data_IF_264011351000
#
_entry.id   IF_264011351000
#
_cell.length_a   1.000
_cell.length_b   1.000
_cell.length_c   1.000
_cell.angle_alpha   90.00
_cell.angle_beta   90.00
_cell.angle_gamma   90.00
#
_symmetry.space_group_name_H-M   'P 1'
#
loop_
_entity.id
_entity.type
_entity.pdbx_description
1 polymer ?
#
# COMPACT_ATOMS: atom_id res chain seq x y z
N UNK A 1 3.73 31.72 -47.65
CA UNK A 1 2.90 31.10 -45.90
C UNK A 1 2.72 32.17 -45.17
N UNK A 2 1.72 32.26 -45.28
CA UNK A 2 1.45 33.83 -44.37
C UNK A 2 2.07 33.47 -43.07
N UNK A 3 2.10 34.25 -42.18
CA UNK A 3 2.34 34.75 -40.56
C UNK A 3 0.84 34.43 -40.00
N UNK A 4 0.08 34.91 -40.09
CA UNK A 4 -1.27 34.35 -39.86
C UNK A 4 -1.74 32.73 -39.38
N UNK A 5 -1.20 32.27 -40.30
CA UNK A 5 -1.34 30.88 -40.55
C UNK A 5 -0.63 29.88 -39.54
N UNK A 6 0.97 30.40 -39.39
CA UNK A 6 1.75 30.15 -38.37
C UNK A 6 1.22 30.21 -36.64
N UNK A 7 0.57 31.77 -36.88
CA UNK A 7 -0.33 31.71 -35.27
C UNK A 7 -1.29 30.98 -34.53
N UNK A 8 -2.34 30.89 -35.58
CA UNK A 8 -2.92 29.92 -35.67
C UNK A 8 -2.51 28.18 -35.56
N UNK A 9 -2.02 28.21 -35.47
CA UNK A 9 -1.44 26.64 -35.71
C UNK A 9 -0.28 26.53 -33.90
N UNK A 10 0.01 27.18 -34.13
CA UNK A 10 0.81 27.61 -32.38
C UNK A 10 -0.37 27.42 -31.30
N UNK A 11 -1.23 28.21 -31.91
CA UNK A 11 -2.43 28.54 -30.67
C UNK A 11 -3.28 27.19 -30.94
N UNK A 12 -3.66 26.50 -31.46
CA UNK A 12 -4.25 24.92 -31.74
C UNK A 12 -3.56 24.06 -31.17
N UNK A 13 -1.61 23.64 -31.29
CA UNK A 13 -1.11 23.35 -30.52
C UNK A 13 -0.93 23.48 -29.12
N UNK A 14 -0.95 24.99 -28.33
CA UNK A 14 -0.93 25.32 -27.53
C UNK A 14 -2.36 24.56 -27.02
N UNK A 15 -3.43 24.68 -27.32
CA UNK A 15 -4.78 24.38 -26.35
C UNK A 15 -4.73 22.34 -26.52
N UNK A 16 -4.46 22.15 -27.48
CA UNK A 16 -4.57 20.89 -27.64
C UNK A 16 -3.12 20.10 -26.48
N UNK A 17 -2.17 20.70 -26.36
CA UNK A 17 -1.46 20.26 -25.81
C UNK A 17 -1.51 20.48 -23.79
N UNK A 18 -2.36 21.69 -23.71
CA UNK A 18 -3.05 22.05 -22.34
C UNK A 18 -4.35 21.35 -21.91
N UNK A 19 -4.95 20.54 -22.86
CA UNK A 19 -6.12 19.42 -22.82
C UNK A 19 -5.63 18.69 -22.38
N UNK A 20 -4.38 17.85 -23.19
CA UNK A 20 -3.38 16.74 -22.43
C UNK A 20 -3.26 17.01 -21.55
N UNK A 21 -2.60 18.32 -21.43
CA UNK A 21 -1.88 17.91 -19.50
C UNK A 21 -3.34 18.09 -18.02
N UNK A 22 -4.57 18.82 -18.55
CA UNK A 22 -5.83 18.52 -18.14
C UNK A 22 -6.24 17.16 -18.14
N UNK A 23 -6.28 16.53 -18.78
CA UNK A 23 -6.71 14.99 -19.10
C UNK A 23 -5.51 14.17 -18.21
N UNK A 24 -4.61 14.25 -17.87
CA UNK A 24 -3.47 13.85 -17.17
C UNK A 24 -3.60 13.97 -16.08
N UNK A 25 -3.64 15.06 -15.54
CA UNK A 25 -4.20 15.89 -14.49
C UNK A 25 -5.07 15.28 -13.21
N UNK A 26 -6.43 14.55 -14.20
CA UNK A 26 -7.67 14.54 -13.86
C UNK A 26 -7.37 12.87 -13.47
N UNK A 27 -7.01 12.40 -14.21
CA UNK A 27 -6.64 10.62 -14.15
C UNK A 27 -5.34 10.51 -12.64
N UNK A 28 -4.66 11.20 -12.96
CA UNK A 28 -3.60 11.34 -11.66
C UNK A 28 -4.50 11.60 -10.43
N UNK A 29 -5.45 12.48 -10.21
CA UNK A 29 -5.71 13.11 -9.09
C UNK A 29 -6.85 11.60 -8.82
N UNK A 30 -7.75 11.07 -9.39
CA UNK A 30 -8.47 10.22 -9.20
C UNK A 30 -7.86 9.29 -8.52
N UNK A 31 -6.77 8.65 -9.55
CA UNK A 31 -5.91 7.44 -8.77
C UNK A 31 -5.41 7.87 -7.31
N UNK A 32 -4.90 9.08 -7.46
CA UNK A 32 -4.92 9.41 -5.91
C UNK A 32 -5.85 8.89 -4.76
N UNK A 33 -7.25 9.47 -5.07
CA UNK A 33 -8.44 9.34 -4.30
C UNK A 33 -8.97 8.16 -4.19
N UNK A 34 -8.66 7.38 -5.09
CA UNK A 34 -8.95 5.84 -5.41
C UNK A 34 -8.10 5.18 -3.98
N UNK A 35 -6.64 5.79 -4.63
CA UNK A 35 -5.79 4.93 -3.46
C UNK A 35 -6.11 4.97 -1.83
N UNK A 36 -6.37 6.73 -1.68
CA UNK A 36 -6.78 6.92 -0.31
C UNK A 36 -8.31 6.22 0.45
N UNK A 37 -9.38 5.85 -0.73
CA UNK A 37 -10.64 5.48 -0.44
C UNK A 37 -9.93 4.23 -0.07
N UNK A 38 -9.12 3.60 -0.72
CA UNK A 38 -8.87 2.18 -0.30
C UNK A 38 -8.09 1.98 1.13
N UNK A 39 -7.35 2.81 1.50
CA UNK A 39 -7.30 2.79 2.76
C UNK A 39 -8.11 3.05 3.97
N UNK A 40 -9.16 3.79 3.70
CA UNK A 40 -10.23 4.15 4.71
C UNK A 40 -11.01 2.99 5.20
N UNK A 41 -11.19 1.79 3.62
CA UNK A 41 -11.79 0.72 3.83
C UNK A 41 -10.76 0.00 5.21
N UNK A 42 -9.67 -0.06 4.87
CA UNK A 42 -8.68 -0.59 5.81
C UNK A 42 -8.62 -0.15 7.11
N UNK A 43 -8.74 0.79 7.02
CA UNK A 43 -9.20 1.31 8.74
C UNK A 43 -10.44 1.08 9.23
N UNK A 44 -12.04 1.06 8.38
CA UNK A 44 -12.41 0.23 9.32
C UNK A 44 -12.54 -1.07 9.63
N UNK A 45 -11.43 -1.66 8.58
CA UNK A 45 -11.07 -3.18 8.67
C UNK A 45 -10.52 -3.24 10.08
N UNK A 46 -9.26 -3.02 10.40
CA UNK A 46 -8.90 -2.83 11.74
C UNK A 46 -9.52 -1.99 12.86
N UNK A 47 -10.49 -1.26 12.84
CA UNK A 47 -11.40 -0.84 13.58
C UNK A 47 -12.60 -1.94 14.51
N UNK A 48 -12.60 -3.10 13.15
CA UNK A 48 -13.34 -3.87 13.59
C UNK A 48 -12.64 -5.13 14.02
N UNK A 49 -12.17 -5.52 13.59
CA UNK A 49 -10.94 -6.46 14.59
C UNK A 49 -10.21 -5.64 15.72
N UNK A 50 -10.27 -4.38 16.12
CA UNK A 50 -9.80 -4.23 17.45
C UNK A 50 -11.28 -3.88 18.36
N UNK A 51 -12.15 -4.21 17.88
CA UNK A 51 -13.77 -3.93 18.65
C UNK A 51 -13.86 -5.94 18.97
N UNK A 52 -13.34 -6.77 18.16
CA UNK A 52 -13.42 -7.64 17.89
C UNK A 52 -12.55 -7.98 19.58
N UNK A 53 -11.27 -8.14 19.01
CA UNK A 53 -10.45 -8.81 19.80
C UNK A 53 -10.29 -7.72 21.42
N UNK A 54 -11.29 -6.63 21.62
CA UNK A 54 -11.36 -5.78 22.84
C UNK A 54 -12.38 -6.63 23.84
N UNK A 55 -13.36 -7.15 22.84
CA UNK A 55 -14.99 -8.31 23.53
C UNK A 55 -14.70 -9.45 23.81
N UNK A 56 -13.69 -10.26 22.85
CA UNK A 56 -13.92 -11.91 23.18
C UNK A 56 -12.18 -11.91 24.27
N UNK A 57 -11.21 -10.68 24.16
CA UNK A 57 -9.93 -10.63 25.02
C UNK A 57 -9.57 -12.16 24.80
N UNK A 58 -9.83 -12.62 23.64
CA UNK A 58 -8.54 -13.42 22.90
C UNK A 58 -8.30 -13.59 21.50
N UNK A 59 -6.99 -13.67 21.23
CA UNK A 59 -6.48 -13.76 19.81
C UNK A 59 -7.60 -14.79 19.16
N UNK A 60 -8.54 -15.39 19.57
CA UNK A 60 -8.59 -16.50 18.24
C UNK A 60 -8.69 -16.10 16.78
N UNK A 61 -8.14 -16.56 16.18
CA UNK A 61 -8.75 -16.38 14.69
C UNK A 61 -7.47 -15.47 14.39
N UNK A 62 -7.24 -15.04 14.73
CA UNK A 62 -6.06 -13.59 14.42
C UNK A 62 -4.21 -14.82 14.55
N UNK A 63 -3.28 -14.18 13.76
CA UNK A 63 -2.18 -14.59 13.33
C UNK A 63 -1.13 -13.04 13.51
N UNK A 64 -0.44 -13.37 14.53
CA UNK A 64 0.38 -12.19 15.05
C UNK A 64 1.58 -11.92 13.90
N UNK A 65 2.39 -13.23 13.21
CA UNK A 65 2.70 -13.04 12.09
C UNK A 65 2.02 -12.15 10.95
N UNK A 66 1.04 -12.15 10.52
CA UNK A 66 0.36 -10.94 9.76
C UNK A 66 0.31 -9.67 10.20
N UNK A 67 -0.01 -9.41 11.42
CA UNK A 67 -0.49 -7.98 11.86
C UNK A 67 1.34 -7.50 12.08
N UNK A 68 2.42 -8.12 12.41
CA UNK A 68 3.50 -7.34 11.98
C UNK A 68 3.79 -7.26 10.87
N UNK A 69 3.70 -8.01 10.23
CA UNK A 69 3.78 -7.73 8.32
C UNK A 69 3.19 -6.57 8.08
N UNK A 70 1.75 -6.41 8.80
CA UNK A 70 1.24 -4.85 8.59
C UNK A 70 1.36 -3.67 8.59
N UNK A 71 1.65 -3.97 10.25
CA UNK A 71 2.52 -3.12 11.15
C UNK A 71 4.30 -1.82 10.02
N UNK A 72 5.19 -3.74 10.05
CA UNK A 72 5.85 -2.80 8.78
C UNK A 72 5.87 -2.53 8.25
N UNK A 73 4.75 -2.86 6.80
CA UNK A 73 4.39 -1.96 5.67
C UNK A 73 4.08 -0.77 6.03
N UNK A 74 3.29 -0.58 7.24
CA UNK A 74 2.92 0.92 7.58
C UNK A 74 3.84 1.97 8.35
N UNK A 75 4.49 1.13 8.83
CA UNK A 75 5.88 2.07 8.99
C UNK A 75 6.62 2.46 7.92
N UNK A 76 7.25 1.81 6.68
CA UNK A 76 7.77 1.35 5.36
C UNK A 76 6.76 2.96 4.41
N UNK A 77 5.40 3.07 4.83
CA UNK A 77 4.54 3.77 3.94
C UNK A 77 4.68 4.41 4.70
N UNK A 78 4.93 5.33 6.26
CA UNK A 78 5.50 6.63 6.53
C UNK A 78 6.65 7.04 6.31
N UNK A 79 7.72 6.27 5.46
CA UNK A 79 8.87 6.80 5.49
C UNK A 79 8.92 7.54 3.95
N UNK A 80 8.13 6.45 2.88
CA UNK A 80 7.56 7.00 1.37
C UNK A 80 6.87 8.16 1.31
N UNK A 81 5.89 8.03 2.06
CA UNK A 81 4.68 8.78 1.88
C UNK A 81 5.16 10.75 1.80
N UNK A 82 5.93 11.07 2.74
CA UNK A 82 6.29 12.12 2.71
C UNK A 82 7.06 12.61 1.22
N UNK A 83 7.61 11.73 0.37
CA UNK A 83 8.08 12.13 -0.59
C UNK A 83 7.51 12.06 -2.43
N UNK A 84 6.31 11.84 -1.38
CA UNK A 84 4.97 11.72 -2.69
C UNK A 84 3.98 12.68 -2.23
N UNK A 85 3.32 12.71 -3.78
CA UNK A 85 2.22 13.62 -4.32
C UNK A 85 1.19 13.46 -3.15
N UNK A 86 0.57 11.72 -2.52
CA UNK A 86 -0.03 11.90 -1.35
C UNK A 86 0.35 13.16 -0.02
N UNK A 87 1.38 13.57 0.01
CA UNK A 87 1.90 14.38 0.91
C UNK A 87 0.98 15.85 0.61
N UNK A 88 0.39 16.33 -0.11
CA UNK A 88 -0.43 17.26 -0.78
C UNK A 88 -1.97 17.30 -0.23
N UNK A 89 -2.15 15.83 -0.05
CA UNK A 89 -3.68 15.92 0.63
C UNK A 89 -3.68 15.64 2.04
N UNK A 90 -4.11 16.54 2.66
CA UNK A 90 -4.46 16.39 4.11
C UNK A 90 -4.74 15.31 4.54
N UNK A 91 -5.78 14.45 4.13
CA UNK A 91 -6.62 13.41 4.53
C UNK A 91 -5.23 12.46 4.68
N UNK A 92 -4.55 12.03 3.55
CA UNK A 92 -3.72 11.22 3.48
C UNK A 92 -2.86 11.33 5.10
N UNK A 93 -2.60 12.53 5.61
CA UNK A 93 -1.55 12.51 6.79
C UNK A 93 -2.45 12.20 8.03
N UNK A 94 -3.65 12.30 8.33
CA UNK A 94 -4.56 11.72 9.20
C UNK A 94 -4.69 10.30 9.02
N UNK A 95 -4.89 9.68 7.55
CA UNK A 95 -4.99 8.25 7.30
C UNK A 95 -3.99 7.73 8.25
N UNK A 96 -2.65 8.10 7.40
CA UNK A 96 -1.22 7.10 7.87
C UNK A 96 -0.94 7.54 9.39
N UNK A 97 -1.49 8.34 10.45
CA UNK A 97 -1.28 8.29 11.54
C UNK A 97 -2.16 7.75 12.03
N UNK A 98 -3.23 7.68 11.90
CA UNK A 98 -4.47 6.43 12.15
C UNK A 98 -4.18 5.28 11.84
N UNK A 99 -3.53 5.21 10.80
CA UNK A 99 -3.27 3.82 10.53
C UNK A 99 -1.51 3.00 11.23
N UNK A 100 -0.76 3.98 11.54
CA UNK A 100 -0.15 3.52 12.59
C UNK A 100 -0.71 3.28 13.80
N UNK A 101 -1.13 3.91 14.49
CA UNK A 101 -1.82 3.93 15.76
C UNK A 101 -2.76 2.29 16.00
N UNK A 102 -3.62 2.45 14.36
CA UNK A 102 -4.41 0.81 14.71
C UNK A 102 -3.74 -0.09 14.52
N UNK A 103 -2.34 -0.36 14.03
CA UNK A 103 -1.72 -1.41 13.60
C UNK A 103 -0.66 -1.68 14.76
N UNK A 104 -0.19 -0.66 15.66
CA UNK A 104 0.85 -0.79 16.44
C UNK A 104 -0.06 -1.49 17.64
N UNK A 105 -1.66 -0.90 17.96
CA UNK A 105 -2.75 -1.39 19.11
C UNK A 105 -3.22 -2.52 19.27
N UNK A 106 -3.63 -2.95 17.46
CA UNK A 106 -4.04 -4.24 17.39
C UNK A 106 -2.55 -4.81 17.73
N UNK A 107 -1.24 -4.96 17.43
CA UNK A 107 -0.37 -5.86 17.90
C UNK A 107 0.01 -5.91 19.08
N UNK A 108 0.13 -4.41 19.52
CA UNK A 108 -0.39 -4.76 21.30
C UNK A 108 -1.62 -5.53 21.96
N UNK A 109 -2.67 -5.41 21.04
CA UNK A 109 -3.65 -6.11 21.88
C UNK A 109 -3.11 -7.70 21.34
N UNK A 110 -2.79 -8.04 20.35
CA UNK A 110 -2.40 -9.51 19.51
C UNK A 110 -1.37 -9.64 20.89
N UNK A 111 -0.47 -9.13 21.28
CA UNK A 111 0.62 -9.84 22.22
C UNK A 111 -0.32 -9.81 23.87
N UNK A 112 -1.13 -9.04 24.58
CA UNK A 112 -1.48 -9.01 25.42
C UNK A 112 -2.65 -9.83 25.98
N UNK A 113 -3.54 -10.32 24.97
CA UNK A 113 -4.47 -11.52 24.60
C UNK A 113 -3.70 -12.66 24.47
N UNK A 114 -2.68 -12.94 23.83
CA UNK A 114 -1.70 -13.91 23.83
C UNK A 114 -1.87 -15.38 25.00
N UNK A 115 -2.58 -16.33 24.52
CA UNK A 115 -2.73 -17.42 25.55
C UNK A 115 -1.78 -18.38 25.45
N UNK A 116 -1.87 -18.92 26.40
CA UNK A 116 -1.23 -20.09 25.85
C UNK A 116 -1.17 -21.26 24.76
N UNK A 117 -2.83 -21.71 24.67
CA UNK A 117 -3.44 -22.22 23.78
C UNK A 117 -3.38 -21.92 22.47
N UNK A 118 -1.95 -20.68 21.99
CA UNK A 118 -2.17 -19.62 20.91
C UNK A 118 -0.83 -20.92 20.32
N UNK A 119 -1.36 -21.31 19.12
CA UNK A 119 -0.66 -22.12 17.88
C UNK A 119 -0.47 -20.94 16.92
N UNK A 120 0.93 -20.38 16.98
CA UNK A 120 1.26 -19.59 15.70
C UNK A 120 1.34 -20.30 14.56
N UNK A 121 1.07 -19.89 13.11
CA UNK A 121 1.91 -20.75 12.29
C UNK A 121 2.97 -21.46 12.14
N UNK A 122 2.67 -23.17 12.11
CA UNK A 122 4.09 -24.25 12.60
C UNK A 122 4.88 -23.52 11.35
N UNK A 123 4.60 -23.34 10.17
CA UNK A 123 5.68 -23.05 9.06
C UNK A 123 6.67 -22.05 8.84
N UNK A 124 7.86 -22.26 9.55
CA UNK A 124 8.48 -21.28 9.61
C UNK A 124 8.69 -20.10 8.43
N UNK A 125 8.46 -20.69 6.90
CA UNK A 125 8.47 -19.87 5.90
C UNK A 125 7.09 -19.00 6.15
N UNK A 126 6.39 -18.71 6.29
CA UNK A 126 5.07 -18.04 7.17
C UNK A 126 5.63 -17.32 8.16
N UNK A 127 6.32 -16.98 8.72
CA UNK A 127 6.78 -16.14 9.95
C UNK A 127 7.27 -14.68 9.73
N UNK A 128 6.75 -14.09 10.56
CA UNK A 128 6.66 -12.43 9.97
C UNK A 128 8.06 -11.99 9.18
N UNK A 129 9.56 -12.41 10.31
CA UNK A 129 10.86 -11.98 10.06
C UNK A 129 11.05 -12.92 8.62
N UNK A 130 10.58 -13.89 8.36
CA UNK A 130 11.56 -14.52 7.11
C UNK A 130 10.54 -13.90 5.57
N UNK A 131 9.04 -13.38 5.79
CA UNK A 131 8.03 -12.82 4.95
C UNK A 131 8.95 -11.15 4.77
N UNK A 132 9.14 -10.70 5.67
CA UNK A 132 9.96 -9.67 5.84
C UNK A 132 11.12 -9.27 4.75
N UNK A 133 11.96 -10.54 5.18
CA UNK A 133 13.38 -10.50 4.44
C UNK A 133 12.74 -10.78 3.16
N UNK A 134 11.88 -11.76 2.86
CA UNK A 134 11.52 -12.03 1.64
C UNK A 134 11.27 -10.72 0.53
N UNK A 135 9.94 -10.10 1.01
CA UNK A 135 9.69 -9.02 0.26
C UNK A 135 10.74 -7.97 0.13
N UNK A 136 11.63 -7.84 1.13
CA UNK A 136 12.63 -6.99 0.96
C UNK A 136 13.48 -7.33 -0.20
N UNK A 137 14.26 -8.27 -0.05
CA UNK A 137 14.60 -8.89 -1.45
C UNK A 137 14.19 -8.35 -2.59
N UNK A 138 12.87 -8.91 -2.39
CA UNK A 138 11.92 -8.87 -3.60
C UNK A 138 11.83 -7.06 -4.59
N UNK A 139 11.77 -6.22 -3.24
CA UNK A 139 11.23 -4.81 -3.60
C UNK A 139 12.65 -4.48 -4.16
N UNK A 140 14.12 -4.95 -3.83
CA UNK A 140 15.41 -4.67 -4.11
C UNK A 140 15.50 -5.04 -5.75
N UNK A 141 14.85 -6.02 -6.15
CA UNK A 141 14.83 -6.33 -7.64
C UNK A 141 13.83 -5.62 -8.67
N UNK A 142 12.92 -5.56 -8.25
CA UNK A 142 11.09 -5.70 -8.43
C UNK A 142 10.63 -4.14 -8.40
N UNK A 143 12.07 -3.24 -8.22
CA UNK A 143 11.84 -1.61 -8.57
C UNK A 143 11.85 -0.91 -9.14
N UNK A 144 11.07 -0.08 -10.02
CA UNK A 144 11.29 0.92 -10.93
C UNK A 144 12.15 1.69 -10.81
N UNK A 145 12.85 2.09 -10.02
CA UNK A 145 13.64 3.24 -9.72
C UNK A 145 15.06 3.21 -10.62
N UNK A 146 15.05 4.09 -11.60
CA UNK A 146 16.40 4.60 -11.99
C UNK A 146 17.33 3.40 -10.89
N UNK A 147 18.35 2.98 -11.49
CA UNK A 147 19.64 3.01 -10.74
C UNK A 147 20.77 3.47 -10.71
N UNK A 148 20.35 4.74 -10.11
CA UNK A 148 21.52 6.02 -10.43
C UNK A 148 22.21 5.84 -8.73
N UNK A 149 22.73 7.14 -8.52
CA UNK A 149 23.48 7.08 -6.63
C UNK A 149 23.24 6.05 -6.19
N UNK A 150 22.19 6.39 -5.71
CA UNK A 150 21.15 5.75 -4.30
C UNK A 150 20.92 4.34 -4.32
N UNK A 151 21.80 3.09 -3.70
CA UNK A 151 21.15 1.87 -3.97
C UNK A 151 19.51 1.85 -2.99
N UNK A 152 19.26 2.53 -2.15
CA UNK A 152 18.05 2.80 -1.37
C UNK A 152 17.06 3.84 -1.94
N UNK A 153 15.86 3.41 -2.74
CA UNK A 153 15.17 4.42 -3.45
C UNK A 153 13.62 4.25 -2.69
N UNK A 154 13.50 5.11 -2.39
CA UNK A 154 11.83 5.27 -1.94
C UNK A 154 10.91 4.07 -2.79
N UNK A 155 11.37 4.38 -4.15
CA UNK A 155 10.25 3.75 -5.09
C UNK A 155 10.66 2.34 -4.58
N UNK A 156 11.51 1.91 -3.61
CA UNK A 156 12.38 0.28 -3.42
C UNK A 156 10.72 0.32 -2.06
N UNK A 157 11.30 1.34 -1.22
CA UNK A 157 9.87 1.04 -0.18
C UNK A 157 8.70 0.92 -0.39
N UNK A 158 8.34 1.83 -1.70
CA UNK A 158 6.70 1.54 -2.52
C UNK A 158 6.23 0.05 -2.76
N UNK A 159 7.66 -0.71 -3.71
CA UNK A 159 7.51 -1.65 -3.71
C UNK A 159 7.32 -2.99 -2.19
N UNK A 160 8.28 -2.68 -1.44
CA UNK A 160 8.21 -3.59 -0.61
C UNK A 160 6.74 -3.53 -0.06
N UNK A 161 5.99 -2.28 0.59
CA UNK A 161 4.44 -2.42 1.08
C UNK A 161 3.79 -3.24 0.51
N UNK A 162 3.71 -2.61 -0.97
CA UNK A 162 3.01 -3.80 -1.52
C UNK A 162 3.14 -5.27 -1.85
N UNK A 163 4.45 -5.64 -1.50
CA UNK A 163 4.86 -7.23 -1.16
C UNK A 163 3.81 -7.35 -0.26
N UNK A 164 4.80 -6.58 0.97
CA UNK A 164 4.47 -7.19 2.19
C UNK A 164 2.91 -7.45 2.43
N UNK A 165 2.26 -6.43 2.30
CA UNK A 165 0.80 -5.96 2.51
C UNK A 165 0.16 -7.65 1.72
N UNK A 166 0.24 -7.57 0.40
CA UNK A 166 0.33 -8.75 -0.30
C UNK A 166 0.32 -10.56 0.41
N UNK A 167 1.29 -10.28 0.84
CA UNK A 167 2.09 -11.74 1.01
C UNK A 167 1.99 -11.60 3.20
N UNK A 168 1.09 -10.75 3.46
CA UNK A 168 0.93 -10.78 5.04
C UNK A 168 -0.32 -11.64 5.34
N UNK A 169 -1.12 -11.62 3.92
CA UNK A 169 -2.57 -12.64 4.38
C UNK A 169 -2.28 -13.53 4.72
N UNK A 170 -1.39 -14.56 3.87
CA UNK A 170 -0.82 -16.38 3.98
C UNK A 170 -0.72 -16.49 5.14
N UNK A 171 0.16 -16.32 5.75
CA UNK A 171 0.51 -16.68 7.69
C UNK A 171 -1.47 -16.60 7.98
N UNK A 172 -1.78 -15.77 7.42
CA UNK A 172 -3.71 -15.20 8.51
C UNK A 172 -4.51 -16.22 7.53
N UNK A 173 -4.27 -16.74 6.19
CA UNK A 173 -5.44 -17.68 5.73
C UNK A 173 -4.66 -19.55 6.67
N UNK A 174 -3.60 -19.49 6.62
CA UNK A 174 -3.02 -20.81 7.14
C UNK A 174 -3.53 -21.03 8.62
N UNK A 175 -3.55 -19.62 9.10
CA UNK A 175 -3.55 -19.84 10.77
C UNK A 175 -5.17 -20.37 10.91
N UNK A 176 -6.14 -19.80 9.94
CA UNK A 176 -7.07 -19.81 10.31
C UNK A 176 -7.63 -21.80 9.74
N UNK A 177 -6.98 -21.81 8.92
CA UNK A 177 -7.04 -23.76 7.86
C UNK A 177 -6.66 -24.39 9.30
N UNK A 178 -5.95 -23.72 9.86
CA UNK A 178 -5.15 -24.78 11.08
C UNK A 178 -6.06 -24.87 12.16
N UNK A 179 -6.60 -23.77 12.76
CA UNK A 179 -7.86 -23.98 13.51
C UNK A 179 -8.94 -24.55 13.43
N UNK A 180 -9.55 -24.52 12.16
CA UNK A 180 -10.75 -25.13 12.08
C UNK A 180 -11.65 -24.18 12.32
N UNK A 181 -11.74 -23.44 12.48
CA UNK A 181 -13.35 -22.07 12.90
C UNK A 181 -12.79 -21.11 12.23
N UNK A 182 -13.60 -21.18 10.98
CA UNK A 182 -13.44 -19.66 10.37
C UNK A 182 -14.99 -19.55 11.19
N UNK A 183 -15.12 -18.31 12.45
CA UNK A 183 -15.52 -17.30 12.80
C UNK A 183 -16.11 -16.40 11.40
N UNK A 184 -17.49 -16.64 10.99
CA UNK A 184 -17.73 -16.03 9.78
C UNK A 184 -17.31 -14.52 9.65
N UNK A 185 -17.34 -13.62 10.62
CA UNK A 185 -17.03 -12.05 11.10
C UNK A 185 -15.47 -12.11 10.72
N UNK A 186 -14.68 -13.02 11.02
CA UNK A 186 -12.94 -12.91 10.41
C UNK A 186 -12.95 -12.94 9.10
N UNK A 187 -14.08 -14.21 7.85
CA UNK A 187 -13.94 -14.28 7.14
C UNK A 187 -14.27 -13.53 6.07
N UNK A 188 -15.34 -12.82 6.14
CA UNK A 188 -15.97 -11.75 5.16
C UNK A 188 -15.30 -10.37 5.03
N UNK A 189 -14.64 -10.11 6.64
CA UNK A 189 -13.46 -8.77 7.05
C UNK A 189 -12.43 -9.14 5.95
N UNK A 190 -11.72 -10.31 6.34
CA UNK A 190 -10.34 -10.63 5.29
C UNK A 190 -10.60 -10.55 3.80
N UNK A 191 -11.56 -11.26 3.47
CA UNK A 191 -11.98 -11.28 2.17
C UNK A 191 -12.06 -9.57 1.47
N UNK A 192 -12.94 -9.03 2.28
CA UNK A 192 -13.09 -7.41 1.64
C UNK A 192 -11.57 -6.85 1.89
N UNK A 193 -11.20 -6.84 2.89
CA UNK A 193 -9.66 -6.44 2.95
C UNK A 193 -8.78 -6.64 1.84
N UNK A 194 -9.12 -8.02 1.52
CA UNK A 194 -7.95 -8.54 0.66
C UNK A 194 -8.17 -8.65 -0.55
N UNK A 195 -9.49 -8.27 -1.56
CA UNK A 195 -9.91 -8.03 -2.75
C UNK A 195 -9.01 -6.25 -2.88
N UNK A 196 -9.11 -5.66 -1.77
CA UNK A 196 -8.89 -4.37 -2.14
C UNK A 196 -6.91 -4.49 -2.00
N UNK A 197 -6.51 -5.17 -1.38
CA UNK A 197 -4.95 -4.90 -1.60
C UNK A 197 -4.72 -5.88 -2.57
N UNK A 198 -5.23 -7.01 -3.02
CA UNK A 198 -5.06 -7.83 -4.39
C UNK A 198 -5.27 -6.66 -5.32
N UNK A 199 -6.42 -5.98 -5.36
CA UNK A 199 -6.16 -4.39 -6.42
C UNK A 199 -5.29 -3.48 -6.25
N UNK A 200 -5.13 -3.37 -5.73
CA UNK A 200 -3.50 -2.03 -5.05
C UNK A 200 -2.50 -3.08 -5.63
N UNK A 201 -2.23 -3.85 -5.75
CA UNK A 201 -1.14 -4.89 -6.07
C UNK A 201 -1.22 -4.94 -7.68
N UNK A 202 -2.57 -5.31 -8.06
CA UNK A 202 -2.45 -5.44 -9.56
C UNK A 202 -2.75 -4.12 -10.33
N UNK A 203 -3.25 -2.87 -9.75
CA UNK A 203 -2.67 -1.50 -9.86
C UNK A 203 -1.10 -1.18 -10.13
N UNK A 204 -0.37 -1.64 -9.27
CA UNK A 204 0.62 -1.27 -8.83
C UNK A 204 1.63 -2.49 -10.26
N UNK A 205 1.22 -3.35 -10.70
CA UNK A 205 1.93 -4.23 -11.51
C UNK A 205 1.37 -3.00 -12.96
N UNK A 206 0.14 -2.85 -13.39
CA UNK A 206 0.11 -1.94 -14.55
C UNK A 206 0.76 -0.67 -14.48
N UNK A 207 1.13 0.20 -13.64
CA UNK A 207 1.98 0.72 -13.02
C UNK A 207 2.75 1.00 -13.58
N UNK A 208 3.70 -0.50 -13.04
CA UNK A 208 5.05 -0.51 -12.98
C UNK A 208 5.35 -0.88 -14.75
N UNK A 209 4.22 -1.56 -15.75
CA UNK A 209 4.59 -1.96 -16.97
C UNK A 209 4.63 -1.05 -17.57
N UNK A 210 3.65 0.15 -17.34
CA UNK A 210 3.47 1.73 -18.11
C UNK A 210 4.51 2.69 -17.66
N UNK A 211 5.29 2.59 -16.60
CA UNK A 211 6.73 3.15 -16.14
C UNK A 211 7.90 2.51 -17.00
N UNK A 212 7.99 1.64 -16.73
CA UNK A 212 9.13 0.44 -17.60
C UNK A 212 8.58 0.60 -18.89
N UNK A 213 7.78 1.10 -19.95
CA UNK A 213 7.67 1.56 -21.22
C UNK A 213 8.23 3.38 -21.38
N UNK A 214 7.80 3.87 -20.30
CA UNK A 214 7.62 5.47 -20.57
C UNK A 214 8.64 6.39 -19.71
N UNK A 215 10.07 5.22 -19.34
CA UNK A 215 11.25 5.57 -18.50
C UNK A 215 10.72 6.44 -17.43
N UNK A 216 9.00 6.52 -17.24
CA UNK A 216 8.81 7.28 -15.96
C UNK A 216 9.09 6.61 -14.55
N UNK A 217 8.78 7.49 -13.45
CA UNK A 217 8.49 7.00 -12.03
C UNK A 217 7.21 6.16 -12.62
N UNK A 218 6.80 4.73 -10.91
CA UNK A 218 5.80 3.70 -11.54
C UNK A 218 4.67 4.54 -10.71
N UNK A 219 4.83 5.79 -10.02
CA UNK A 219 3.97 6.52 -9.52
C UNK A 219 4.15 8.30 -9.93
N UNK A 220 2.85 8.41 -10.69
CA UNK A 220 3.06 9.81 -10.96
C UNK A 220 3.02 11.05 -9.87
N UNK A 221 3.02 10.21 -8.50
CA UNK A 221 2.99 10.47 -7.71
C UNK A 221 4.23 11.13 -6.67
N UNK A 222 5.20 10.40 -7.50
CA UNK A 222 6.95 10.38 -7.14
C UNK A 222 7.59 11.73 -7.29
N UNK A 223 6.69 12.23 -8.53
CA UNK A 223 7.86 13.86 -8.93
C UNK A 223 7.17 14.94 -8.42
N UNK A 224 7.66 15.07 -7.37
CA UNK A 224 7.51 16.39 -6.60
C UNK A 224 8.33 17.27 -7.01
N UNK A 225 7.73 18.13 -8.30
CA UNK A 225 8.37 19.12 -9.77
C UNK A 225 8.62 20.35 -8.42
N UNK A 226 8.47 19.97 -6.67
CA UNK A 226 9.12 21.18 -6.28
C UNK A 226 11.07 21.71 -6.17
N UNK A 227 11.32 20.20 -6.32
CA UNK A 227 12.53 20.14 -5.92
C UNK A 227 13.53 20.41 -6.40
N UNK A 228 13.21 21.82 -7.70
CA UNK A 228 14.59 22.15 -8.62
C UNK A 228 14.11 23.71 -8.64
N UNK A 229 12.95 24.33 -7.62
CA UNK A 229 13.29 25.80 -7.04
C UNK A 229 14.40 25.95 -5.78
#
# INVERSE_FOLDING_TARGET
MNSCLKAELIIILQRKQQDLIRAMARDLTLQLYLFVLGYIFEHIGNGVMIYKLLKQKSMYGISIDMQLCLLVSTLARVVWMFDTQLTNLWISKIEICTAVFMHAYIVYLCYSYKDTIYKGVSAIYLKSYVLIGICFILSTIFHPGNKGEYFFTQQMLVSLTMFLEAAALVPQLVHLRQNKDPEGLTSTYLITADLLHCGLLVGFFYQYHLARKSGGPILAFTDNKNKFK
#
